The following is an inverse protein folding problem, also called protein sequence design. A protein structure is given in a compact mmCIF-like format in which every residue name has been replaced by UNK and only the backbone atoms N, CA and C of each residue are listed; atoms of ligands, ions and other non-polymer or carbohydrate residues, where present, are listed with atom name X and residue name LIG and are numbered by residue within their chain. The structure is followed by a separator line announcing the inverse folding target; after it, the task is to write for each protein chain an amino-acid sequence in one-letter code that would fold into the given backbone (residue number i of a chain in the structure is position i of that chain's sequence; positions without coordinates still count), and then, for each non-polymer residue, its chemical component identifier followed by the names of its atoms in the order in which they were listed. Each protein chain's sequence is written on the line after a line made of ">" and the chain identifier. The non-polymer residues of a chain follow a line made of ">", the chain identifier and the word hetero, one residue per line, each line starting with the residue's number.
data_IF_575067446950
#
_entry.id   IF_575067446950
#
_cell.length_a   1.000
_cell.length_b   1.000
_cell.length_c   1.000
_cell.angle_alpha   90.00
_cell.angle_beta   90.00
_cell.angle_gamma   90.00
#
_symmetry.space_group_name_H-M   'P 1'
#
loop_
_entity.id
_entity.type
_entity.pdbx_description
1 polymer ?
#
# COMPACT_ATOMS: atom_id res chain seq x y z
N UNK A 1 -20.37 -59.70 -49.39
CA UNK A 1 -20.87 -59.74 -47.69
C UNK A 1 -20.07 -59.05 -46.77
N UNK A 2 -20.38 -58.26 -45.69
CA UNK A 2 -19.48 -58.15 -44.68
C UNK A 2 -18.28 -59.11 -43.90
N UNK A 3 -17.89 -58.50 -43.19
CA UNK A 3 -17.60 -57.08 -42.04
C UNK A 3 -16.12 -57.51 -41.84
N UNK A 4 -15.42 -56.49 -41.26
CA UNK A 4 -15.93 -55.74 -40.65
C UNK A 4 -15.23 -54.01 -40.34
N UNK A 5 -15.55 -52.93 -39.55
CA UNK A 5 -14.99 -51.96 -39.48
C UNK A 5 -14.36 -51.83 -37.88
N UNK A 6 -13.08 -51.99 -37.25
CA UNK A 6 -12.04 -51.84 -36.38
C UNK A 6 -11.40 -50.69 -35.42
N UNK A 7 -11.66 -49.59 -34.79
CA UNK A 7 -10.61 -48.66 -34.62
C UNK A 7 -10.16 -48.49 -33.35
N UNK A 8 -9.28 -48.80 -32.81
CA UNK A 8 -8.28 -48.63 -31.82
C UNK A 8 -7.15 -47.85 -31.96
N UNK A 9 -7.42 -46.39 -31.25
CA UNK A 9 -6.74 -45.47 -31.16
C UNK A 9 -5.39 -45.38 -30.89
N UNK A 10 -4.29 -44.62 -31.50
CA UNK A 10 -3.02 -44.87 -30.77
C UNK A 10 -3.00 -43.48 -29.96
N UNK A 11 -3.12 -43.73 -28.52
CA UNK A 11 -2.58 -42.89 -27.39
C UNK A 11 -1.26 -42.50 -27.62
N UNK A 12 -0.61 -40.91 -28.16
CA UNK A 12 1.10 -40.30 -27.43
C UNK A 12 0.55 -39.90 -26.33
N UNK A 13 2.16 -40.88 -25.90
CA UNK A 13 2.24 -40.97 -24.56
C UNK A 13 2.24 -39.56 -24.19
N UNK A 14 1.44 -38.96 -22.92
CA UNK A 14 1.67 -38.05 -22.53
C UNK A 14 3.01 -37.86 -21.33
N UNK A 15 3.78 -36.61 -21.88
CA UNK A 15 5.17 -36.60 -20.98
C UNK A 15 5.13 -35.86 -19.67
N UNK A 16 4.56 -36.35 -18.76
CA UNK A 16 4.55 -36.14 -17.43
C UNK A 16 5.79 -35.29 -17.17
N UNK A 17 5.26 -33.93 -16.98
CA UNK A 17 6.74 -33.19 -16.62
C UNK A 17 6.61 -33.05 -14.61
N UNK A 18 8.04 -33.64 -15.11
CA UNK A 18 8.20 -34.22 -13.42
C UNK A 18 8.26 -32.69 -12.34
N UNK A 19 7.24 -32.24 -11.50
CA UNK A 19 7.14 -31.51 -10.94
C UNK A 19 8.45 -31.42 -9.60
N UNK A 20 9.56 -32.20 -10.36
CA UNK A 20 10.76 -32.61 -8.51
C UNK A 20 12.44 -31.73 -9.33
N UNK A 21 11.86 -30.79 -10.76
CA UNK A 21 13.09 -30.23 -10.79
C UNK A 21 13.50 -28.65 -10.34
N UNK A 22 11.78 -28.21 -10.06
CA UNK A 22 11.77 -26.69 -10.23
C UNK A 22 12.74 -26.25 -8.79
N UNK A 23 11.91 -27.09 -7.54
CA UNK A 23 12.11 -27.10 -6.23
C UNK A 23 13.88 -26.95 -5.70
N UNK A 24 14.73 -27.67 -6.66
CA UNK A 24 16.03 -27.52 -6.17
C UNK A 24 17.17 -26.20 -6.71
N UNK A 25 16.08 -25.84 -7.06
CA UNK A 25 17.38 -24.59 -7.41
C UNK A 25 16.73 -23.20 -6.61
N UNK A 26 16.09 -23.38 -5.35
CA UNK A 26 15.64 -21.98 -4.03
C UNK A 26 16.66 -21.79 -3.28
N UNK A 27 17.81 -22.84 -3.59
CA UNK A 27 18.82 -23.04 -2.48
C UNK A 27 20.24 -21.83 -2.40
N UNK A 28 19.29 -20.16 -2.29
CA UNK A 28 20.15 -19.33 -1.09
C UNK A 28 19.12 -18.62 0.08
N UNK A 29 18.66 -19.03 1.34
CA UNK A 29 17.59 -18.62 2.15
C UNK A 29 17.93 -16.93 2.06
N UNK A 30 17.32 -16.58 1.60
CA UNK A 30 17.61 -15.04 1.15
C UNK A 30 16.72 -14.42 1.98
N UNK A 31 16.81 -13.91 2.98
CA UNK A 31 16.79 -12.89 4.46
C UNK A 31 17.41 -12.86 5.61
N UNK A 32 16.97 -11.42 6.32
CA UNK A 32 17.85 -11.37 7.77
C UNK A 32 17.99 -12.75 8.42
N UNK A 33 16.98 -13.55 8.80
CA UNK A 33 16.88 -14.27 9.50
C UNK A 33 18.04 -15.47 9.23
N UNK A 34 18.37 -15.97 7.34
CA UNK A 34 18.76 -16.51 7.29
C UNK A 34 20.27 -17.38 7.69
N UNK A 35 21.66 -16.67 8.47
CA UNK A 35 22.15 -16.91 8.82
C UNK A 35 22.11 -17.44 9.84
N UNK A 36 20.78 -17.27 10.76
CA UNK A 36 20.73 -17.58 12.37
C UNK A 36 20.26 -19.09 12.09
N UNK A 37 18.74 -19.16 11.51
CA UNK A 37 17.61 -19.56 11.34
C UNK A 37 17.37 -21.10 10.18
N UNK A 38 18.37 -20.44 9.19
CA UNK A 38 18.65 -21.19 7.83
C UNK A 38 18.57 -22.85 7.90
N UNK A 39 20.33 -23.43 9.10
CA UNK A 39 20.72 -24.14 9.94
C UNK A 39 19.35 -25.40 10.42
N UNK A 40 18.36 -24.37 10.81
CA UNK A 40 17.04 -24.79 11.28
C UNK A 40 16.30 -25.02 10.67
N UNK A 41 16.02 -24.72 9.08
CA UNK A 41 14.93 -24.41 8.13
C UNK A 41 14.02 -25.80 7.71
N UNK A 42 14.54 -26.94 8.23
CA UNK A 42 13.77 -28.09 8.36
C UNK A 42 13.42 -29.43 9.45
N UNK A 43 14.12 -28.42 10.43
CA UNK A 43 13.90 -28.71 11.47
C UNK A 43 12.42 -28.00 12.52
N UNK A 44 12.63 -26.55 11.93
CA UNK A 44 11.36 -25.71 12.34
C UNK A 44 9.85 -26.22 11.80
N UNK A 45 8.82 -26.31 12.93
CA UNK A 45 7.59 -26.08 12.26
C UNK A 45 7.63 -25.35 10.90
N UNK A 46 6.08 -25.77 10.40
CA UNK A 46 6.24 -25.19 8.97
C UNK A 46 5.34 -23.32 9.12
N UNK A 47 4.62 -23.28 10.14
CA UNK A 47 4.39 -22.01 10.19
C UNK A 47 5.56 -20.63 10.55
N UNK A 48 6.31 -21.24 11.85
CA UNK A 48 7.53 -20.80 12.04
C UNK A 48 8.98 -20.32 10.87
N UNK A 49 9.05 -21.70 10.26
CA UNK A 49 9.52 -21.56 9.03
C UNK A 49 9.67 -20.18 8.14
N UNK A 50 8.14 -20.63 7.75
CA UNK A 50 7.48 -19.65 6.87
C UNK A 50 7.64 -18.34 7.69
N UNK A 51 7.38 -17.70 8.57
CA UNK A 51 7.31 -16.49 9.48
C UNK A 51 8.89 -15.87 9.18
N UNK A 52 10.06 -16.76 9.23
CA UNK A 52 11.61 -16.19 9.65
C UNK A 52 11.84 -16.33 8.40
N UNK A 53 11.72 -17.25 7.25
CA UNK A 53 12.78 -17.81 6.30
C UNK A 53 11.67 -17.87 4.58
N UNK A 54 10.45 -17.64 4.85
CA UNK A 54 9.34 -18.05 4.00
C UNK A 54 9.29 -16.60 2.51
N UNK A 55 9.54 -15.23 3.38
CA UNK A 55 9.80 -14.00 2.20
C UNK A 55 11.12 -13.85 1.57
N UNK A 56 11.00 -14.00 0.05
CA UNK A 56 11.95 -13.75 -0.79
C UNK A 56 11.47 -12.92 -2.27
N UNK A 57 12.05 -12.82 -3.23
CA UNK A 57 11.70 -12.15 -4.02
C UNK A 57 10.53 -12.24 -5.02
N UNK A 58 9.68 -13.58 -5.12
CA UNK A 58 8.30 -14.45 -5.42
C UNK A 58 7.37 -14.57 -4.51
N UNK A 59 7.98 -13.96 -3.18
CA UNK A 59 6.93 -14.32 -1.97
C UNK A 59 6.86 -13.64 -1.17
N UNK A 60 5.92 -13.12 -0.32
CA UNK A 60 5.72 -12.67 0.90
C UNK A 60 4.64 -13.37 2.00
N UNK A 61 5.22 -13.09 3.16
CA UNK A 61 4.79 -13.64 4.58
C UNK A 61 3.79 -12.82 4.99
N UNK A 62 2.25 -13.50 5.16
CA UNK A 62 1.10 -12.30 5.89
C UNK A 62 0.81 -13.29 7.19
N UNK A 63 0.70 -12.87 7.87
CA UNK A 63 0.01 -12.94 9.44
C UNK A 63 -1.48 -12.27 9.43
N UNK A 64 -2.69 -12.69 9.42
CA UNK A 64 -3.49 -12.45 9.97
C UNK A 64 -4.36 -13.29 11.51
N UNK A 65 -4.59 -12.90 12.48
CA UNK A 65 -5.44 -13.19 13.72
C UNK A 65 -5.53 -12.10 14.80
N UNK A 66 -5.45 -12.57 16.00
CA UNK A 66 -6.14 -11.95 17.00
C UNK A 66 -4.80 -11.47 18.25
N UNK A 67 -4.67 -10.65 18.30
CA UNK A 67 -4.04 -10.26 19.65
C UNK A 67 -5.09 -10.61 20.93
N UNK A 68 -4.81 -11.94 21.64
CA UNK A 68 -6.35 -11.61 22.87
C UNK A 68 -6.47 -10.84 23.50
N UNK A 69 -5.48 -10.22 24.37
CA UNK A 69 -4.60 -9.15 25.07
C UNK A 69 -3.91 -8.63 24.57
N UNK A 70 -3.48 -7.27 25.46
CA UNK A 70 -2.73 -5.94 24.85
C UNK A 70 -2.59 -5.11 26.13
N UNK A 71 -1.84 -4.97 26.99
CA UNK A 71 -1.48 -4.37 27.99
C UNK A 71 -0.38 -3.37 28.29
N UNK A 72 -0.49 -2.46 29.26
CA UNK A 72 0.44 -1.60 29.85
C UNK A 72 0.07 -1.48 31.24
N UNK A 73 1.47 -1.69 32.33
CA UNK A 73 1.44 -1.65 33.44
C UNK A 73 0.78 -0.18 33.93
N UNK A 74 1.86 0.64 33.26
CA UNK A 74 1.48 1.99 34.23
C UNK A 74 1.05 3.14 33.63
N UNK A 75 -0.30 3.29 34.11
CA UNK A 75 -1.19 4.36 33.26
C UNK A 75 0.12 5.54 32.65
N UNK A 76 0.92 6.22 34.06
CA UNK A 76 1.07 7.58 33.72
C UNK A 76 2.23 7.68 32.23
N UNK A 77 2.58 5.87 31.68
CA UNK A 77 3.68 6.09 30.56
C UNK A 77 2.99 6.20 29.52
N UNK A 78 1.08 6.76 29.39
CA UNK A 78 0.40 6.77 28.40
C UNK A 78 0.68 7.99 27.52
N UNK A 79 1.49 9.29 27.66
CA UNK A 79 1.78 10.27 27.09
C UNK A 79 3.19 10.14 26.54
N UNK A 80 4.17 9.42 26.98
CA UNK A 80 5.16 8.82 26.33
C UNK A 80 4.95 7.76 25.04
N UNK A 81 3.83 7.04 25.38
CA UNK A 81 4.00 6.09 24.22
C UNK A 81 2.85 6.56 23.11
N UNK A 82 2.24 7.61 23.37
CA UNK A 82 1.18 8.63 22.79
C UNK A 82 2.26 9.10 21.60
N UNK A 83 3.22 9.65 22.02
CA UNK A 83 5.10 10.29 21.56
C UNK A 83 5.04 9.31 20.69
N UNK A 84 5.44 8.11 20.97
CA UNK A 84 6.18 7.07 20.11
C UNK A 84 5.09 6.10 19.19
N UNK A 85 3.68 6.33 18.82
CA UNK A 85 2.55 6.13 18.18
C UNK A 85 2.50 6.74 17.16
N UNK A 86 3.21 8.36 17.39
CA UNK A 86 3.22 9.19 16.56
C UNK A 86 4.59 9.25 15.16
N UNK A 87 5.42 7.94 15.40
CA UNK A 87 6.31 7.47 14.87
C UNK A 87 6.67 5.92 14.81
N UNK A 88 5.29 4.99 14.72
CA UNK A 88 4.90 3.62 14.67
C UNK A 88 5.92 3.10 15.80
N UNK A 89 6.23 3.31 17.11
CA UNK A 89 7.68 2.90 17.49
C UNK A 89 6.78 1.93 18.62
N UNK A 90 5.58 2.13 19.29
CA UNK A 90 4.57 2.09 20.10
C UNK A 90 3.54 2.11 20.07
N UNK A 91 2.35 1.95 20.81
CA UNK A 91 1.18 2.81 21.08
C UNK A 91 0.34 2.59 22.53
N UNK A 92 -0.27 3.43 22.56
CA UNK A 92 -0.65 3.52 24.53
C UNK A 92 -2.24 2.96 24.18
N UNK A 93 -2.82 2.58 23.97
CA UNK A 93 -3.65 1.43 23.56
C UNK A 93 -3.52 0.13 24.32
N UNK A 94 -4.41 -0.50 24.78
CA UNK A 94 -4.44 -1.53 25.64
C UNK A 94 -6.16 -2.10 25.12
N UNK A 95 -6.15 -3.33 25.57
CA UNK A 95 -7.52 -4.27 24.45
C UNK A 95 -7.44 -5.72 24.83
N UNK A 96 -8.50 -6.08 24.69
CA UNK A 96 -8.73 -7.32 24.68
C UNK A 96 -8.81 -7.92 22.98
N UNK A 97 -8.75 -8.66 23.05
CA UNK A 97 -9.53 -9.85 21.06
C UNK A 97 -8.94 -8.72 20.37
N UNK A 98 -7.97 -8.24 20.45
CA UNK A 98 -7.79 -7.17 19.30
C UNK A 98 -7.22 -7.92 17.80
N UNK A 99 -8.32 -7.58 17.01
CA UNK A 99 -7.41 -7.95 15.43
C UNK A 99 -6.47 -7.79 15.03
N UNK A 100 -5.29 -8.07 14.49
CA UNK A 100 -3.82 -7.50 13.94
C UNK A 100 -3.83 -9.05 12.96
N UNK A 101 -2.98 -7.87 12.43
CA UNK A 101 -2.24 -8.54 10.97
C UNK A 101 -0.53 -7.71 10.84
N UNK A 102 0.30 -8.79 10.27
CA UNK A 102 1.47 -8.62 10.04
C UNK A 102 1.57 -8.99 8.61
N UNK A 103 2.55 -7.94 7.85
CA UNK A 103 3.12 -8.17 6.64
C UNK A 103 4.49 -8.18 6.60
N UNK A 104 5.63 -9.51 6.31
CA UNK A 104 6.49 -9.54 5.83
C UNK A 104 7.02 -9.54 4.45
N UNK A 105 7.95 -8.82 3.94
CA UNK A 105 8.17 -8.58 2.28
C UNK A 105 9.85 -8.43 2.37
N UNK A 106 10.87 -8.99 1.50
CA UNK A 106 11.67 -9.02 1.28
C UNK A 106 12.47 -7.64 0.87
N UNK A 107 13.37 -7.00 0.98
CA UNK A 107 14.04 -5.77 0.63
C UNK A 107 15.44 -6.28 0.22
N UNK A 108 16.26 -5.19 -0.46
CA UNK A 108 17.89 -5.61 -0.86
C UNK A 108 18.70 -5.98 0.15
N UNK A 109 18.04 -5.11 1.37
CA UNK A 109 19.14 -5.28 2.39
C UNK A 109 18.53 -5.78 3.81
N UNK A 110 17.59 -6.29 3.42
CA UNK A 110 16.97 -7.06 4.58
C UNK A 110 15.31 -7.32 4.15
N UNK A 111 14.53 -6.93 5.47
CA UNK A 111 13.46 -7.32 4.86
C UNK A 111 12.46 -6.41 5.81
N UNK A 112 11.17 -5.83 5.22
CA UNK A 112 10.27 -4.92 6.08
C UNK A 112 9.31 -5.72 6.79
N UNK A 113 8.90 -5.60 8.45
CA UNK A 113 7.77 -5.85 9.25
C UNK A 113 7.30 -5.22 9.37
N UNK A 114 5.85 -5.08 9.17
CA UNK A 114 4.67 -4.02 9.05
C UNK A 114 3.55 -4.65 9.79
N UNK A 115 3.50 -4.29 11.41
CA UNK A 115 1.96 -4.92 11.92
C UNK A 115 1.26 -3.79 11.94
N UNK A 116 -0.33 -4.18 11.66
CA UNK A 116 -1.52 -3.25 11.75
C UNK A 116 -2.54 -3.93 12.88
N UNK A 117 -2.76 -3.17 13.85
CA UNK A 117 -4.03 -3.66 14.82
C UNK A 117 -5.31 -2.81 15.08
N UNK A 118 -6.30 -3.06 14.71
CA UNK A 118 -7.86 -2.85 14.82
C UNK A 118 -8.30 -2.44 15.71
N UNK A 119 -7.57 -1.44 16.89
CA UNK A 119 -8.15 -0.53 17.52
C UNK A 119 -9.45 0.59 17.09
N UNK A 120 -10.13 0.95 17.88
CA UNK A 120 -10.95 1.57 17.57
C UNK A 120 -10.33 3.25 16.55
N UNK A 121 -9.23 3.64 16.81
CA UNK A 121 -8.20 4.17 16.47
C UNK A 121 -7.30 3.35 15.36
N UNK A 122 -7.02 3.02 14.69
CA UNK A 122 -6.14 2.04 14.25
C UNK A 122 -4.64 2.33 14.45
N UNK A 123 -3.59 1.66 14.87
CA UNK A 123 -2.38 1.12 15.19
C UNK A 123 -1.36 0.52 14.36
N UNK A 124 -0.23 1.08 13.54
CA UNK A 124 0.63 0.47 13.34
C UNK A 124 2.13 0.49 14.05
N UNK A 125 2.80 -0.49 13.90
CA UNK A 125 4.82 -1.03 14.16
C UNK A 125 4.90 -1.35 13.16
N UNK A 126 5.73 -0.14 12.17
CA UNK A 126 6.43 -0.73 11.00
C UNK A 126 8.20 -0.40 11.52
N UNK A 127 8.72 -1.53 10.77
CA UNK A 127 10.18 -2.07 11.40
C UNK A 127 10.66 -2.44 9.69
N UNK A 128 12.26 -2.48 10.10
CA UNK A 128 13.14 -2.94 8.78
C UNK A 128 14.19 -4.29 9.67
N UNK A 129 14.14 -5.35 9.34
CA UNK A 129 15.23 -6.32 10.05
C UNK A 129 16.51 -6.70 9.00
N UNK A 130 17.08 -6.31 9.96
CA UNK A 130 18.61 -5.86 8.60
C UNK A 130 19.73 -7.80 9.46
N UNK A 131 20.52 -8.47 8.88
CA UNK A 131 21.82 -8.99 9.32
C UNK A 131 22.86 -7.94 9.56
N UNK A 132 23.65 -7.56 10.23
CA UNK A 132 24.94 -7.11 10.33
C UNK A 132 25.96 -8.11 11.25
N UNK A 133 27.14 -8.50 10.06
CA UNK A 133 27.53 -9.77 11.00
C UNK A 133 28.37 -9.49 12.37
N UNK A 134 28.49 -8.57 12.62
CA UNK A 134 28.76 -7.95 14.33
C UNK A 134 28.13 -7.83 15.09
N UNK A 135 26.77 -8.08 14.93
CA UNK A 135 25.31 -7.69 15.42
C UNK A 135 24.19 -8.57 15.75
N UNK A 136 24.27 -9.70 14.81
CA UNK A 136 23.37 -10.43 14.20
C UNK A 136 22.29 -10.15 13.72
N UNK A 137 20.85 -10.24 14.08
CA UNK A 137 19.94 -9.86 13.45
C UNK A 137 19.72 -8.54 14.07
N UNK A 138 19.11 -7.36 13.25
CA UNK A 138 19.13 -6.26 14.20
C UNK A 138 17.28 -5.52 13.42
N UNK A 139 16.41 -5.21 14.47
CA UNK A 139 15.27 -4.68 14.09
C UNK A 139 15.35 -3.57 13.79
N UNK A 140 15.37 -2.35 13.05
CA UNK A 140 15.09 -0.48 12.94
C UNK A 140 13.40 -0.17 13.05
N UNK A 141 13.51 0.50 14.12
CA UNK A 141 12.32 0.84 14.43
C UNK A 141 12.02 2.57 14.25
N UNK A 142 10.93 3.46 14.29
CA UNK A 142 10.96 4.67 14.06
C UNK A 142 11.22 5.50 12.74
N UNK A 143 11.32 6.63 12.89
CA UNK A 143 11.76 7.34 11.78
C UNK A 143 13.16 7.48 11.09
N UNK A 144 13.35 6.85 9.97
CA UNK A 144 14.14 6.05 9.03
C UNK A 144 15.30 5.02 9.34
N UNK A 145 14.49 4.48 10.75
CA UNK A 145 15.08 3.56 11.81
C UNK A 145 16.10 4.20 12.52
N UNK A 146 15.62 5.32 13.30
CA UNK A 146 16.55 5.88 14.35
C UNK A 146 16.98 4.87 15.58
N UNK A 147 16.22 3.57 16.03
CA UNK A 147 16.67 2.85 16.82
C UNK A 147 16.83 1.61 16.49
N UNK A 148 18.10 1.33 16.48
CA UNK A 148 18.35 -0.35 16.09
C UNK A 148 18.33 -0.86 17.63
N UNK A 149 17.62 -1.97 17.48
CA UNK A 149 17.15 -3.38 18.40
C UNK A 149 17.92 -4.79 17.90
N UNK A 150 18.95 -4.99 18.30
CA UNK A 150 19.84 -6.24 18.18
C UNK A 150 18.69 -7.14 18.76
N UNK A 151 18.41 -8.35 17.75
CA UNK A 151 17.34 -9.57 18.37
C UNK A 151 18.51 -10.75 18.31
N UNK A 152 18.55 -11.66 19.81
CA UNK A 152 18.81 -13.02 19.84
C UNK A 152 17.94 -13.74 19.79
N UNK A 153 17.85 -14.74 19.39
CA UNK A 153 17.09 -15.94 18.57
C UNK A 153 17.97 -16.73 19.02
N UNK A 154 17.36 -17.73 20.33
CA UNK A 154 17.20 -19.32 20.64
C UNK A 154 16.03 -20.17 20.07
N UNK A 155 16.29 -20.96 19.38
CA UNK A 155 15.13 -21.97 19.20
C UNK A 155 15.22 -23.02 20.49
N UNK A 156 14.28 -23.30 20.66
CA UNK A 156 13.52 -23.64 22.25
C UNK A 156 13.72 -25.44 21.81
N UNK A 157 12.67 -25.38 20.61
CA UNK A 157 11.72 -26.75 20.41
C UNK A 157 11.82 -26.59 18.33
N UNK A 158 11.74 -27.76 17.81
CA UNK A 158 11.40 -27.59 16.40
C UNK A 158 9.99 -26.43 16.20
N UNK A 159 9.09 -26.47 16.78
CA UNK A 159 7.80 -25.58 17.37
C UNK A 159 7.90 -24.53 18.14
N UNK A 160 9.24 -24.24 18.56
CA UNK A 160 8.99 -22.74 19.74
C UNK A 160 10.40 -21.93 19.57
N UNK A 161 10.63 -20.71 19.39
CA UNK A 161 11.62 -19.64 19.16
C UNK A 161 11.36 -18.74 20.35
N UNK A 162 12.20 -18.58 21.12
CA UNK A 162 12.57 -17.53 21.76
C UNK A 162 13.37 -16.19 21.42
N UNK A 163 12.87 -14.60 21.49
CA UNK A 163 13.81 -13.99 20.90
C UNK A 163 13.72 -12.90 22.35
N UNK A 164 15.03 -12.30 22.23
CA UNK A 164 15.23 -11.89 23.21
C UNK A 164 16.17 -10.36 22.65
N UNK A 165 15.94 -9.04 23.05
CA UNK A 165 16.68 -8.16 22.66
C UNK A 165 17.97 -7.83 23.38
N UNK A 166 19.12 -7.51 22.56
CA UNK A 166 20.34 -6.82 23.52
C UNK A 166 20.18 -5.16 23.77
N UNK A 167 21.42 -5.02 23.96
CA UNK A 167 20.91 -3.26 24.25
C UNK A 167 20.64 -2.28 23.12
N UNK A 168 19.74 -1.22 23.39
CA UNK A 168 19.58 -0.50 22.23
C UNK A 168 20.58 0.31 21.90
N UNK A 169 20.49 0.76 20.74
CA UNK A 169 21.14 1.70 19.96
C UNK A 169 20.40 2.91 19.44
N UNK A 170 20.79 3.83 19.37
CA UNK A 170 20.45 5.43 18.50
C UNK A 170 21.25 5.63 17.13
N UNK A 171 21.01 5.40 15.76
CA UNK A 171 21.38 5.72 14.89
C UNK A 171 21.47 6.70 14.24
N UNK A 172 22.19 7.73 13.82
CA UNK A 172 22.55 8.96 13.39
C UNK A 172 23.07 8.67 12.19
N UNK A 173 22.73 8.02 10.96
CA UNK A 173 23.23 7.68 9.72
C UNK A 173 24.45 6.85 9.93
N UNK A 174 25.62 7.17 9.96
CA UNK A 174 26.76 5.63 10.23
C UNK A 174 26.49 6.27 11.75
N UNK A 175 26.81 6.85 12.47
CA UNK A 175 27.02 6.86 13.80
C UNK A 175 26.35 6.04 14.66
N UNK A 176 26.38 4.86 15.50
CA UNK A 176 25.73 4.71 16.94
C UNK A 176 26.12 4.79 17.83
N UNK A 177 25.21 5.26 19.12
CA UNK A 177 25.29 5.29 20.09
C UNK A 177 24.48 5.05 20.98
N UNK A 178 24.89 4.21 22.19
CA UNK A 178 24.15 3.69 23.02
C UNK A 178 23.03 3.60 23.37
N UNK A 179 22.03 2.96 24.26
CA UNK A 179 21.25 4.15 25.09
C UNK A 179 21.67 4.28 26.12
N UNK A 180 21.32 4.99 26.93
CA UNK A 180 21.71 5.19 28.18
C UNK A 180 20.82 4.04 28.94
N UNK A 181 21.44 3.25 29.68
CA UNK A 181 21.26 2.36 30.67
C UNK A 181 19.83 2.88 31.47
N UNK A 182 19.65 3.97 31.68
CA UNK A 182 18.49 4.28 32.36
C UNK A 182 16.93 4.14 31.12
N UNK A 183 17.42 4.26 29.94
CA UNK A 183 16.55 3.99 29.13
C UNK A 183 16.16 2.82 28.06
N UNK A 184 17.23 1.67 28.87
CA UNK A 184 17.60 0.50 28.28
C UNK A 184 15.53 -0.32 28.37
N UNK A 185 15.34 -0.96 27.79
CA UNK A 185 14.40 -2.06 27.85
C UNK A 185 14.37 -3.21 27.27
N UNK A 186 13.94 -4.72 28.12
CA UNK A 186 14.56 -6.14 27.70
C UNK A 186 12.94 -6.43 26.89
N UNK A 187 12.88 -7.05 25.82
CA UNK A 187 11.91 -7.10 25.28
C UNK A 187 12.68 -8.96 25.48
N UNK A 188 11.24 -9.73 25.37
CA UNK A 188 11.34 -11.26 25.59
C UNK A 188 9.85 -11.63 25.10
N UNK A 189 10.20 -12.15 23.58
CA UNK A 189 9.00 -13.03 22.98
C UNK A 189 9.63 -14.29 22.80
N UNK A 190 8.31 -15.45 22.92
CA UNK A 190 8.18 -16.64 23.02
C UNK A 190 7.15 -16.67 21.67
N UNK A 191 7.38 -17.47 20.92
CA UNK A 191 6.76 -17.51 19.36
C UNK A 191 6.77 -19.18 19.52
N UNK A 192 5.41 -19.92 19.54
CA UNK A 192 5.30 -21.04 19.31
C UNK A 192 4.11 -21.97 18.20
N UNK A 193 4.47 -22.52 17.16
CA UNK A 193 3.57 -23.31 16.11
C UNK A 193 3.19 -24.14 16.95
N UNK A 194 1.37 -23.71 16.03
CA UNK A 194 0.38 -24.62 17.01
C UNK A 194 -0.65 -24.68 15.96
N UNK A 195 -0.66 -26.27 15.08
CA UNK A 195 -0.65 -26.51 14.01
C UNK A 195 -0.49 -25.41 13.16
N UNK A 196 -1.57 -24.90 11.66
CA UNK A 196 -0.78 -23.62 10.83
C UNK A 196 -0.68 -22.45 11.48
N UNK A 197 -0.89 -22.24 12.76
CA UNK A 197 -1.02 -21.26 13.51
C UNK A 197 0.79 -20.74 14.00
N UNK A 198 0.54 -19.76 14.69
CA UNK A 198 1.82 -19.23 15.57
C UNK A 198 1.07 -18.28 16.49
N UNK A 199 1.27 -19.03 17.95
CA UNK A 199 1.13 -18.24 19.56
C UNK A 199 1.88 -17.77 19.14
N UNK A 200 2.03 -16.38 19.85
CA UNK A 200 3.05 -15.32 20.43
C UNK A 200 2.72 -14.95 21.64
N UNK A 201 3.87 -14.80 22.62
CA UNK A 201 3.15 -13.97 24.33
C UNK A 201 4.97 -13.18 24.33
N UNK A 202 4.72 -12.04 24.26
CA UNK A 202 6.01 -10.85 23.99
C UNK A 202 5.54 -10.18 25.58
N UNK A 203 6.30 -9.74 26.26
CA UNK A 203 6.61 -9.13 27.20
C UNK A 203 7.60 -7.74 26.96
N UNK A 204 7.63 -6.44 27.17
CA UNK A 204 8.46 -5.72 27.11
C UNK A 204 8.65 -5.24 28.80
N UNK A 205 9.67 -5.00 29.13
CA UNK A 205 10.42 -4.87 31.06
C UNK A 205 11.40 -3.66 31.14
N UNK A 206 11.57 -2.90 31.57
CA UNK A 206 12.17 -1.80 32.22
C UNK A 206 13.20 -2.07 33.38
N UNK A 207 13.92 -1.80 33.70
CA UNK A 207 15.29 -2.11 34.87
C UNK A 207 14.37 -2.12 36.41
N UNK A 208 13.83 -0.85 35.91
CA UNK A 208 13.21 -0.06 37.66
C UNK A 208 11.91 -0.53 37.67
N UNK A 209 11.11 -0.37 36.46
CA UNK A 209 9.32 -0.32 36.51
C UNK A 209 8.99 -1.89 36.27
N UNK A 210 9.92 -2.96 36.00
CA UNK A 210 9.32 -4.12 35.81
C UNK A 210 8.93 -4.06 34.28
N UNK A 211 7.90 -5.11 34.25
CA UNK A 211 7.25 -5.62 33.04
C UNK A 211 6.47 -4.48 33.01
N UNK A 212 6.40 -3.17 31.45
CA UNK A 212 5.87 -2.42 31.20
C UNK A 212 4.45 -2.20 30.38
N UNK A 213 5.29 -3.23 29.16
CA UNK A 213 4.30 -3.48 28.13
C UNK A 213 4.00 -5.03 27.73
N UNK A 214 3.44 -5.31 27.44
CA UNK A 214 3.42 -6.43 26.75
C UNK A 214 1.59 -7.02 25.80
N UNK A 215 1.84 -8.37 25.19
CA UNK A 215 1.03 -8.69 24.46
C UNK A 215 0.70 -10.23 24.18
N UNK A 216 -0.20 -11.13 23.97
CA UNK A 216 -0.63 -12.51 23.51
C UNK A 216 -1.49 -12.70 22.51
N UNK A 217 -1.22 -13.05 21.57
CA UNK A 217 -2.12 -13.74 20.27
C UNK A 217 -1.87 -14.86 19.62
N UNK A 218 -2.27 -15.22 18.41
CA UNK A 218 -2.67 -16.07 17.45
C UNK A 218 -2.66 -15.60 16.33
N UNK A 219 -2.07 -16.34 15.24
CA UNK A 219 -2.01 -16.07 14.21
C UNK A 219 -1.30 -16.97 13.18
N UNK A 220 -2.43 -16.87 11.93
CA UNK A 220 -2.45 -17.83 10.79
C UNK A 220 -1.50 -17.15 10.06
N UNK A 221 -0.36 -18.26 9.47
CA UNK A 221 0.97 -17.56 8.89
C UNK A 221 0.17 -18.00 7.34
N UNK A 222 0.90 -17.15 6.19
CA UNK A 222 0.48 -17.89 4.90
C UNK A 222 1.70 -17.06 4.08
N UNK A 223 2.12 -17.73 3.32
CA UNK A 223 3.10 -17.48 2.33
C UNK A 223 2.81 -17.12 0.89
N UNK A 224 2.17 -16.17 0.69
CA UNK A 224 1.75 -15.38 -0.61
C UNK A 224 2.66 -15.39 -1.34
N UNK A 225 2.22 -15.48 -3.01
CA UNK A 225 3.47 -15.52 -4.00
C UNK A 225 3.27 -13.41 -4.10
N UNK A 226 4.41 -13.29 -4.56
CA UNK A 226 4.41 -11.60 -5.08
C UNK A 226 4.60 -13.09 -6.59
N UNK A 227 3.66 -13.05 -7.05
CA UNK A 227 3.23 -13.49 -8.61
C UNK A 227 3.72 -11.44 -8.89
N UNK A 228 4.84 -11.57 -9.73
CA UNK A 228 5.41 -10.17 -10.23
C UNK A 228 4.34 -9.44 -10.76
N UNK A 229 3.88 -8.54 -9.91
CA UNK A 229 2.37 -7.84 -10.14
C UNK A 229 2.08 -7.51 -11.49
N UNK A 230 1.86 -7.77 -12.62
CA UNK A 230 0.79 -7.67 -13.01
C UNK A 230 -0.77 -7.85 -12.10
N UNK A 231 -1.00 -6.18 -12.13
CA UNK A 231 -2.47 -6.22 -10.97
C UNK A 231 -3.34 -7.38 -11.70
N UNK A 232 -3.30 -7.68 -10.01
CA UNK A 232 -4.93 -8.92 -10.07
C UNK A 232 -5.84 -8.75 -11.09
N UNK A 233 -6.02 -9.23 -12.70
CA UNK A 233 -6.43 -9.12 -13.51
C UNK A 233 -7.77 -9.05 -13.53
N UNK A 234 -8.69 -9.19 -12.23
CA UNK A 234 -9.89 -8.89 -12.02
C UNK A 234 -10.48 -7.64 -11.61
N UNK A 235 -9.20 -7.37 -10.57
CA UNK A 235 -9.71 -6.17 -9.69
C UNK A 235 -8.89 -4.81 -10.16
N UNK A 236 -7.46 -4.32 -10.49
CA UNK A 236 -6.94 -3.63 -11.15
C UNK A 236 -7.68 -3.18 -12.39
N UNK A 237 -8.32 -3.81 -13.27
CA UNK A 237 -8.91 -4.06 -14.64
C UNK A 237 -10.01 -2.49 -14.77
N UNK A 238 -10.76 -2.64 -13.67
CA UNK A 238 -12.14 -1.68 -14.21
C UNK A 238 -11.64 -0.32 -13.90
N UNK A 239 -10.64 0.38 -13.13
CA UNK A 239 -10.53 1.83 -13.06
C UNK A 239 -9.17 1.99 -14.36
N UNK A 240 -8.45 0.90 -14.96
CA UNK A 240 -7.60 1.76 -15.92
C UNK A 240 -8.62 1.40 -17.17
N UNK A 241 -9.88 0.64 -17.75
CA UNK A 241 -10.44 1.23 -18.40
C UNK A 241 -10.82 2.73 -19.06
N UNK A 242 -10.80 3.42 -18.28
CA UNK A 242 -11.23 4.60 -18.32
C UNK A 242 -9.49 5.37 -18.39
N UNK A 243 -8.46 4.75 -18.35
CA UNK A 243 -6.81 5.65 -19.27
C UNK A 243 -7.01 6.07 -20.17
N UNK A 244 -7.91 5.53 -21.28
CA UNK A 244 -7.74 6.53 -22.76
C UNK A 244 -9.02 7.75 -22.63
N UNK A 245 -10.02 7.73 -21.73
CA UNK A 245 -10.69 9.02 -21.33
C UNK A 245 -9.37 9.45 -20.51
N UNK A 246 -8.69 9.62 -19.81
CA UNK A 246 -8.06 10.91 -19.17
C UNK A 246 -7.03 11.19 -19.92
N UNK A 247 -6.12 9.93 -21.16
CA UNK A 247 -5.27 10.74 -21.90
C UNK A 247 -5.76 11.67 -23.11
N UNK A 248 -7.11 11.37 -23.30
CA UNK A 248 -8.08 11.60 -24.66
C UNK A 248 -8.29 13.08 -23.72
N UNK A 249 -8.31 13.36 -22.40
CA UNK A 249 -9.26 14.61 -21.86
C UNK A 249 -7.59 15.37 -21.79
N UNK A 250 -6.61 15.04 -21.22
CA UNK A 250 -5.03 15.49 -21.32
C UNK A 250 -4.80 16.22 -22.23
N UNK A 251 -4.83 15.30 -23.45
CA UNK A 251 -5.02 15.73 -24.89
C UNK A 251 -5.91 16.95 -25.17
N UNK A 252 -6.98 16.77 -25.10
CA UNK A 252 -7.95 17.55 -25.37
C UNK A 252 -7.57 18.94 -24.92
N UNK A 253 -7.53 19.45 -23.65
CA UNK A 253 -7.26 20.31 -22.68
C UNK A 253 -6.02 21.27 -22.78
N UNK A 254 -5.23 20.64 -23.05
CA UNK A 254 -3.73 21.11 -23.70
C UNK A 254 -3.99 21.33 -24.97
N UNK A 255 -4.33 20.93 -25.85
CA UNK A 255 -4.48 21.69 -27.42
C UNK A 255 -5.77 22.97 -27.26
N UNK A 256 -6.59 22.37 -26.17
CA UNK A 256 -7.71 23.63 -26.36
C UNK A 256 -7.42 24.98 -25.43
N UNK A 257 -6.70 24.79 -24.47
CA UNK A 257 -5.67 26.00 -24.60
C UNK A 257 -4.48 26.20 -24.24
N UNK A 258 -3.96 25.56 -25.34
CA UNK A 258 -3.00 26.47 -26.27
C UNK A 258 -3.59 27.11 -27.20
N UNK A 259 -4.79 26.21 -27.96
CA UNK A 259 -5.24 27.19 -28.91
C UNK A 259 -5.72 28.52 -28.47
N UNK A 260 -6.68 28.66 -27.62
CA UNK A 260 -7.06 30.17 -26.86
C UNK A 260 -6.09 31.02 -26.50
N UNK A 261 -5.18 30.24 -26.10
CA UNK A 261 -3.92 31.30 -25.30
C UNK A 261 -3.17 32.07 -26.71
N UNK A 262 -3.14 31.15 -27.42
CA UNK A 262 -2.00 31.52 -28.68
C UNK A 262 -3.04 32.36 -30.42
N UNK A 263 -4.09 31.60 -30.38
CA UNK A 263 -4.86 32.23 -31.25
C UNK A 263 -6.59 32.37 -30.54
N UNK A 264 -6.35 33.76 -29.49
CA UNK A 264 -7.69 33.71 -28.31
C UNK A 264 -8.73 33.98 -29.47
N UNK A 265 -8.55 34.92 -30.71
CA UNK A 265 -9.98 34.97 -31.89
C UNK A 265 -10.38 34.14 -32.88
N UNK A 266 -9.88 32.85 -33.03
CA UNK A 266 -10.04 31.63 -34.31
C UNK A 266 -11.25 31.40 -33.32
N UNK A 267 -11.81 31.30 -31.96
CA UNK A 267 -13.00 30.79 -31.79
C UNK A 267 -14.39 31.38 -32.06
N UNK A 268 -14.12 33.24 -31.91
CA UNK A 268 -14.76 33.61 -32.25
C UNK A 268 -15.15 34.36 -33.37
N UNK A 269 -14.54 33.94 -34.46
CA UNK A 269 -14.34 33.81 -35.97
C UNK A 269 -15.43 32.70 -36.21
N UNK A 270 -15.08 31.30 -35.63
CA UNK A 270 -15.79 30.28 -35.89
C UNK A 270 -16.82 29.56 -35.98
N UNK A 271 -17.65 30.63 -34.75
CA UNK A 271 -18.90 31.50 -34.00
C UNK A 271 -19.75 32.40 -35.08
N UNK A 272 -19.06 32.69 -35.46
CA UNK A 272 -19.16 34.49 -36.41
C UNK A 272 -19.89 35.38 -34.91
N UNK A 273 -19.18 35.54 -33.90
CA UNK A 273 -19.46 36.39 -32.67
C UNK A 273 -17.82 37.57 -32.91
N UNK A 274 -18.30 38.39 -32.40
CA UNK A 274 -17.38 39.72 -32.32
C UNK A 274 -16.52 39.36 -31.42
N UNK A 275 -14.73 39.49 -31.53
CA UNK A 275 -13.93 39.36 -30.30
C UNK A 275 -14.54 40.08 -29.38
N UNK A 276 -14.31 39.49 -27.85
CA UNK A 276 -14.47 40.24 -26.77
C UNK A 276 -13.67 40.76 -26.34
N UNK A 277 -14.19 42.08 -26.00
CA UNK A 277 -12.97 43.33 -25.64
C UNK A 277 -12.11 42.72 -24.32
N UNK A 278 -12.34 41.63 -23.62
CA UNK A 278 -11.73 40.89 -22.67
C UNK A 278 -11.07 40.06 -23.21
N UNK A 279 -10.15 40.03 -24.10
CA UNK A 279 -9.54 39.13 -24.58
C UNK A 279 -8.13 38.11 -23.70
N UNK A 280 -7.79 39.29 -22.41
CA UNK A 280 -7.10 38.56 -21.52
C UNK A 280 -7.95 37.76 -20.90
N UNK A 281 -8.88 38.03 -20.79
CA UNK A 281 -10.02 36.72 -19.30
C UNK A 281 -9.74 35.74 -20.11
N UNK A 282 -10.62 35.42 -21.65
CA UNK A 282 -10.82 34.94 -22.52
C UNK A 282 -9.14 33.64 -22.39
N UNK A 283 -8.09 34.52 -22.48
CA UNK A 283 -6.85 33.81 -22.31
C UNK A 283 -6.76 33.04 -20.78
N UNK A 284 -7.25 34.17 -19.91
CA UNK A 284 -7.24 33.67 -18.79
C UNK A 284 -7.69 31.92 -18.63
N UNK A 285 -8.77 31.82 -18.98
CA UNK A 285 -9.87 30.80 -19.20
C UNK A 285 -9.08 29.68 -20.05
N UNK A 286 -8.35 29.92 -20.99
CA UNK A 286 -7.70 28.84 -21.54
C UNK A 286 -6.40 28.52 -20.95
N UNK A 287 -6.09 29.17 -20.11
CA UNK A 287 -4.82 29.40 -19.17
C UNK A 287 -5.12 28.04 -17.97
N UNK A 288 -6.26 27.89 -17.12
CA UNK A 288 -7.06 27.40 -16.08
C UNK A 288 -7.34 26.13 -17.05
N UNK A 289 -7.70 26.31 -18.27
CA UNK A 289 -8.16 24.53 -19.19
C UNK A 289 -6.46 23.73 -18.67
N UNK A 290 -5.36 24.79 -19.84
CA UNK A 290 -4.35 24.09 -19.94
C UNK A 290 -3.77 23.45 -18.45
N UNK A 291 -3.89 24.01 -17.39
CA UNK A 291 -3.50 23.37 -15.82
C UNK A 291 -3.97 22.05 -15.70
N UNK A 292 -5.32 21.91 -16.21
CA UNK A 292 -6.36 20.50 -15.90
C UNK A 292 -5.83 19.42 -16.71
N UNK A 293 -4.29 19.68 -17.97
CA UNK A 293 -3.66 18.65 -18.61
C UNK A 293 -2.82 17.73 -18.27
N UNK A 294 -1.68 18.40 -17.05
CA UNK A 294 -0.94 17.59 -16.40
C UNK A 294 -1.86 16.23 -15.71
N UNK A 295 -2.97 17.10 -15.09
CA UNK A 295 -3.69 16.62 -13.68
C UNK A 295 -4.25 15.31 -14.23
N UNK A 296 -4.92 15.51 -15.22
CA UNK A 296 -5.76 14.30 -16.29
C UNK A 296 -4.56 12.93 -16.97
N UNK A 297 -3.31 13.44 -17.21
CA UNK A 297 -2.24 12.74 -17.31
C UNK A 297 -1.64 11.75 -16.77
N UNK A 298 -1.82 12.48 -15.11
CA UNK A 298 -1.26 11.84 -14.05
C UNK A 298 -2.10 10.56 -13.48
N UNK A 299 -3.58 11.07 -13.79
CA UNK A 299 -4.69 10.35 -13.34
C UNK A 299 -4.84 8.99 -14.86
N UNK A 300 -4.20 9.61 -15.69
CA UNK A 300 -4.06 8.04 -16.75
C UNK A 300 -2.88 7.22 -16.77
N UNK A 301 -1.92 7.98 -16.13
CA UNK A 301 -0.85 7.22 -15.19
C UNK A 301 -1.34 5.87 -13.83
N UNK A 302 -1.43 6.82 -13.37
CA UNK A 302 -1.86 6.05 -12.10
C UNK A 302 -3.37 6.51 -11.40
N UNK A 303 -4.08 6.23 -11.84
CA UNK A 303 -5.64 6.87 -11.62
C UNK A 303 -6.34 6.13 -10.46
N UNK A 304 -5.33 5.54 -9.69
CA UNK A 304 -5.82 4.95 -8.26
C UNK A 304 -5.37 6.17 -6.86
N UNK A 305 -3.97 6.74 -7.59
CA UNK A 305 -3.05 7.29 -6.49
C UNK A 305 -3.97 8.82 -6.72
N UNK A 306 -4.04 8.83 -8.19
CA UNK A 306 -4.64 10.26 -8.31
C UNK A 306 -6.43 10.33 -8.61
N UNK A 307 -6.89 9.89 -7.95
CA UNK A 307 -8.21 9.57 -8.01
C UNK A 307 -8.95 10.83 -7.62
N UNK A 308 -8.63 11.44 -6.44
CA UNK A 308 -9.02 12.94 -5.92
C UNK A 308 -8.94 14.01 -7.05
N UNK A 309 -7.86 14.09 -8.07
CA UNK A 309 -7.91 15.44 -8.94
C UNK A 309 -9.33 15.05 -10.20
N UNK A 310 -9.94 13.82 -9.66
CA UNK A 310 -11.06 13.66 -10.99
C UNK A 310 -12.12 14.05 -10.25
N UNK A 311 -12.57 14.56 -8.58
CA UNK A 311 -13.42 14.65 -7.75
C UNK A 311 -13.61 16.74 -8.57
N UNK A 312 -11.81 17.04 -8.11
CA UNK A 312 -11.61 18.71 -8.52
C UNK A 312 -11.86 18.75 -10.10
N UNK A 313 -11.86 18.11 -10.80
CA UNK A 313 -12.19 18.33 -12.26
C UNK A 313 -13.75 18.20 -12.52
N UNK A 314 -14.42 16.78 -12.08
CA UNK A 314 -15.61 16.89 -11.96
C UNK A 314 -16.60 18.00 -11.23
N UNK A 315 -16.15 18.47 -10.22
CA UNK A 315 -16.69 20.03 -9.68
C UNK A 315 -16.69 21.21 -10.88
N UNK A 316 -15.56 21.18 -10.92
CA UNK A 316 -14.99 22.47 -12.81
C UNK A 316 -16.35 22.35 -13.58
N UNK A 317 -16.31 20.78 -13.87
CA UNK A 317 -17.07 20.65 -15.08
C UNK A 317 -18.31 20.42 -15.30
N UNK A 318 -18.97 20.54 -13.92
CA UNK A 318 -20.29 20.76 -13.42
C UNK A 318 -20.81 22.69 -13.86
N UNK A 319 -19.64 23.43 -12.96
CA UNK A 319 -20.19 25.15 -13.25
C UNK A 319 -19.75 25.26 -14.70
N UNK A 320 -19.44 24.67 -15.36
CA UNK A 320 -19.39 25.69 -16.87
C UNK A 320 -20.75 25.79 -17.25
N UNK A 321 -21.13 24.27 -17.77
CA UNK A 321 -22.72 24.56 -17.92
C UNK A 321 -23.69 25.08 -17.26
N UNK A 322 -23.64 25.44 -16.30
CA UNK A 322 -24.58 26.23 -14.98
C UNK A 322 -24.16 27.44 -15.00
N UNK A 323 -23.11 27.90 -15.25
CA UNK A 323 -22.39 29.44 -15.79
C UNK A 323 -23.34 30.15 -17.25
N UNK A 324 -22.66 28.94 -18.58
CA UNK A 324 -23.67 29.04 -19.59
C UNK A 324 -25.37 28.82 -19.74
N UNK A 325 -26.10 28.04 -18.99
CA UNK A 325 -27.06 28.28 -18.81
C UNK A 325 -27.94 29.64 -18.61
N UNK A 326 -27.33 30.20 -16.97
CA UNK A 326 -27.43 31.69 -16.73
C UNK A 326 -26.73 32.61 -18.12
N UNK A 327 -25.97 32.29 -18.59
CA UNK A 327 -25.54 33.78 -19.73
C UNK A 327 -26.69 33.70 -20.87
N UNK A 328 -27.19 31.82 -20.87
CA UNK A 328 -27.56 32.01 -21.94
C UNK A 328 -29.14 32.93 -22.09
N UNK A 329 -29.81 32.14 -20.82
CA UNK A 329 -31.13 32.71 -20.68
C UNK A 329 -30.82 34.39 -20.25
N UNK A 330 -29.78 34.81 -20.09
CA UNK A 330 -29.49 36.47 -19.46
C UNK A 330 -29.28 37.09 -20.88
N UNK A 331 -29.13 36.46 -22.07
CA UNK A 331 -29.13 36.71 -23.53
C UNK A 331 -27.38 36.97 -23.83
N UNK A 332 -26.46 36.84 -22.82
CA UNK A 332 -25.10 37.52 -22.93
C UNK A 332 -23.97 36.36 -23.64
N UNK A 333 -24.86 35.17 -24.19
CA UNK A 333 -23.75 34.72 -24.75
C UNK A 333 -25.07 33.68 -25.80
N UNK A 334 -24.21 33.31 -27.00
CA UNK A 334 -25.25 33.37 -28.35
C UNK A 334 -25.57 30.99 -27.78
N UNK A 335 -26.03 30.62 -28.21
CA UNK A 335 -26.57 29.13 -28.37
C UNK A 335 -25.44 28.19 -29.08
N UNK A 336 -24.46 28.95 -29.82
CA UNK A 336 -23.76 28.22 -30.25
C UNK A 336 -22.16 28.26 -29.63
N UNK A 337 -22.66 29.11 -28.61
CA UNK A 337 -21.21 29.33 -27.65
C UNK A 337 -21.29 27.27 -26.51
N UNK A 338 -22.45 26.78 -27.19
CA UNK A 338 -23.05 25.92 -26.08
C UNK A 338 -22.01 24.48 -27.16
N UNK A 339 -21.07 24.88 -28.04
CA UNK A 339 -20.51 23.95 -28.45
C UNK A 339 -19.07 23.60 -27.60
N UNK A 340 -18.55 25.22 -27.17
CA UNK A 340 -17.68 24.49 -26.59
C UNK A 340 -17.70 24.08 -24.93
N UNK A 341 -18.87 24.35 -24.87
CA UNK A 341 -19.47 23.94 -23.71
C UNK A 341 -19.46 22.04 -23.62
N UNK A 342 -20.03 22.11 -24.43
CA UNK A 342 -20.16 20.39 -24.87
C UNK A 342 -19.22 19.11 -24.91
N UNK A 343 -18.02 20.01 -25.27
CA UNK A 343 -16.83 19.43 -26.00
C UNK A 343 -15.80 19.69 -24.47
N UNK A 344 -16.25 20.96 -23.71
CA UNK A 344 -14.99 20.87 -22.63
C UNK A 344 -15.70 20.53 -21.76
N UNK A 345 -17.07 20.15 -21.06
CA UNK A 345 -17.58 19.60 -19.89
C UNK A 345 -18.27 18.25 -20.22
N UNK A 346 -19.61 18.02 -20.59
CA UNK A 346 -20.18 17.65 -20.91
C UNK A 346 -19.75 16.25 -21.60
N UNK A 347 -19.17 15.91 -22.30
CA UNK A 347 -18.16 15.12 -23.01
C UNK A 347 -17.47 14.02 -22.30
N UNK A 348 -17.24 14.51 -21.12
CA UNK A 348 -16.52 13.73 -20.20
C UNK A 348 -17.19 12.71 -18.81
N UNK A 349 -18.33 14.00 -18.59
CA UNK A 349 -19.51 13.51 -17.79
C UNK A 349 -19.41 11.83 -17.56
N UNK A 350 -20.17 11.19 -18.46
CA UNK A 350 -20.22 9.69 -18.23
C UNK A 350 -19.05 9.16 -17.53
N UNK A 351 -17.81 9.71 -18.58
CA UNK A 351 -16.37 8.96 -17.93
C UNK A 351 -15.66 9.33 -16.43
N UNK A 352 -15.94 10.58 -16.24
CA UNK A 352 -15.51 11.34 -14.91
C UNK A 352 -16.56 10.26 -13.89
N UNK A 353 -17.57 10.82 -14.10
CA UNK A 353 -18.64 10.49 -13.23
C UNK A 353 -18.27 8.60 -12.87
N UNK A 354 -18.48 7.96 -14.15
CA UNK A 354 -18.43 6.21 -13.85
C UNK A 354 -17.16 5.96 -13.16
N UNK A 355 -15.96 6.44 -13.29
CA UNK A 355 -15.00 6.46 -12.64
C UNK A 355 -15.27 6.91 -11.10
N UNK A 356 -15.53 7.87 -11.22
CA UNK A 356 -15.39 8.14 -9.26
C UNK A 356 -16.34 7.87 -8.64
N UNK A 357 -17.74 6.96 -8.85
CA UNK A 357 -18.62 5.77 -7.99
C UNK A 357 -17.65 4.75 -7.95
N UNK A 358 -16.88 4.26 -8.81
CA UNK A 358 -15.74 3.40 -8.73
C UNK A 358 -14.69 2.97 -7.72
N UNK A 359 -14.14 4.84 -7.71
CA UNK A 359 -13.28 4.75 -6.99
C UNK A 359 -13.95 5.33 -5.19
N UNK A 360 -15.48 5.75 -5.57
CA UNK A 360 -15.21 6.19 -3.86
C UNK A 360 -15.56 4.81 -3.49
N UNK A 361 -16.40 3.63 -4.28
CA UNK A 361 -16.53 2.16 -3.44
C UNK A 361 -15.57 1.87 -3.23
N UNK A 362 -14.21 2.00 -4.20
CA UNK A 362 -12.82 1.41 -3.59
C UNK A 362 -11.98 2.12 -2.24
N UNK A 363 -12.61 3.41 -2.20
CA UNK A 363 -11.78 4.15 -1.23
C UNK A 363 -12.19 3.84 0.46
N UNK A 364 -13.62 2.79 0.41
CA UNK A 364 -14.34 2.66 1.68
C UNK A 364 -15.47 3.85 1.51
N UNK A 365 -15.94 4.44 0.35
CA UNK A 365 -17.18 5.18 0.24
C UNK A 365 -16.64 6.48 -0.12
N UNK A 366 -17.68 7.07 -0.42
CA UNK A 366 -17.31 8.85 -0.59
C UNK A 366 -16.61 9.72 0.44
N UNK A 367 -17.44 9.29 1.84
CA UNK A 367 -16.41 9.97 2.71
C UNK A 367 -14.89 10.07 2.73
N UNK A 368 -14.72 9.00 2.57
CA UNK A 368 -13.43 8.43 2.58
C UNK A 368 -12.16 9.29 1.22
N UNK A 369 -13.13 9.02 0.64
CA UNK A 369 -12.10 9.58 -1.48
C UNK A 369 -12.15 11.10 -1.03
N UNK A 370 -13.22 12.07 -0.33
CA UNK A 370 -13.53 13.18 -0.18
C UNK A 370 -12.04 13.93 1.37
N UNK A 371 -11.93 12.46 1.88
CA UNK A 371 -11.36 13.04 3.26
C UNK A 371 -9.65 12.71 2.53
N UNK A 372 -9.56 12.38 1.70
CA UNK A 372 -8.19 12.14 0.57
C UNK A 372 -6.84 11.12 1.53
N UNK A 373 -7.68 10.08 1.88
CA UNK A 373 -7.71 8.90 2.92
C UNK A 373 -7.39 7.77 1.68
#
# INVERSE_FOLDING_TARGET
>A
MGTDFDWAGSMRPSRKRSGAADDVRAETPAGPFAPVLGRYRHRLARPLADQFLGADRLHRVRLDGTMHHIWHRHVWLRPLFSLLARFDILFPESGCDVPASMTIARVDEGATWRRTFAFVKSRRFDATMRYLPQSGVVERIGPRGLIEVPWRIRVLAGDAIEITTGRLQLRAGRLRLPIPGVFQVAVKAVERAVSENISVDLVVSHRFLGAIFGYDGTFAVRREGLNATRPNRSEGVWLQRYRSWFYAAAGYNLAWGLLVIVWPVSFFRLIGMPPSNEIASWQALGMMVLVYAPAYWWVARDPLRHRHLVVIALLGKLLGPLGFLWALHAHTLPLLFGLTILTNDCLWWPAFTAFLVKAARRSGGWRALLAGR
#
